data_IF_058704217553
#
_entry.id   IF_058704217553
#
_cell.length_a   1.000
_cell.length_b   1.000
_cell.length_c   1.000
_cell.angle_alpha   90.00
_cell.angle_beta   90.00
_cell.angle_gamma   90.00
#
_symmetry.space_group_name_H-M   'P 1'
#
loop_
_entity.id
_entity.type
_entity.pdbx_description
1 polymer ?
#
# COMPACT_ATOMS: atom_id res chain seq x y z
N UNK A 1 -17.39 -38.77 0.18
CA UNK A 1 -16.49 -38.40 1.24
C UNK A 1 -17.00 -38.60 2.23
N UNK A 2 -16.61 -39.78 3.00
CA UNK A 2 -16.73 -39.63 4.82
C UNK A 2 -15.54 -39.00 5.58
N UNK A 3 -16.05 -38.11 6.37
CA UNK A 3 -14.88 -37.52 6.91
C UNK A 3 -14.69 -37.79 8.61
N UNK A 4 -14.46 -38.44 9.01
CA UNK A 4 -13.78 -39.12 10.48
C UNK A 4 -13.82 -37.90 11.23
N UNK A 5 -14.21 -37.65 12.44
CA UNK A 5 -13.92 -36.83 13.58
C UNK A 5 -12.45 -37.21 13.65
N UNK A 6 -11.94 -35.85 14.29
CA UNK A 6 -10.45 -36.40 14.55
C UNK A 6 -10.06 -36.48 16.05
N UNK A 7 -11.31 -36.17 16.70
CA UNK A 7 -11.30 -36.51 18.25
C UNK A 7 -12.00 -37.94 18.49
N UNK A 8 -13.31 -37.90 18.42
CA UNK A 8 -13.76 -39.31 18.29
C UNK A 8 -14.07 -40.53 17.20
N UNK A 9 -12.74 -40.02 16.60
CA UNK A 9 -13.20 -41.48 15.17
C UNK A 9 -14.16 -41.62 14.67
N UNK A 10 -15.27 -41.33 15.32
CA UNK A 10 -16.84 -41.73 14.71
C UNK A 10 -17.10 -40.57 13.20
N UNK A 11 -18.06 -41.28 12.26
CA UNK A 11 -18.06 -40.97 11.22
C UNK A 11 -18.98 -39.34 11.00
N UNK A 12 -18.55 -38.44 10.78
CA UNK A 12 -19.30 -37.28 10.89
C UNK A 12 -20.40 -37.21 9.69
N UNK A 13 -21.82 -37.41 9.67
CA UNK A 13 -22.34 -37.00 8.72
C UNK A 13 -22.84 -35.24 8.56
N UNK A 14 -22.57 -35.39 7.17
CA UNK A 14 -22.38 -33.76 6.36
C UNK A 14 -23.57 -32.87 6.84
N UNK A 15 -24.58 -32.81 7.68
CA UNK A 15 -25.78 -31.68 8.31
C UNK A 15 -25.70 -30.86 8.87
N UNK A 16 -24.95 -30.91 10.21
CA UNK A 16 -24.65 -29.57 11.01
C UNK A 16 -23.36 -28.99 10.74
N UNK A 17 -23.47 -27.76 9.41
CA UNK A 17 -22.27 -26.87 9.26
C UNK A 17 -22.73 -25.70 9.98
N UNK A 18 -21.84 -25.31 10.55
CA UNK A 18 -22.47 -23.64 11.22
C UNK A 18 -21.67 -22.86 10.40
N UNK A 19 -22.80 -21.65 9.42
CA UNK A 19 -22.37 -21.15 8.12
C UNK A 19 -21.29 -19.83 9.13
N UNK A 20 -21.86 -19.74 10.66
CA UNK A 20 -20.66 -18.84 11.40
C UNK A 20 -19.49 -18.78 11.40
N UNK A 21 -19.37 -20.04 11.79
CA UNK A 21 -17.67 -20.67 11.80
C UNK A 21 -17.20 -20.98 10.92
N UNK A 22 -17.74 -21.53 9.66
CA UNK A 22 -17.05 -22.39 8.60
C UNK A 22 -16.45 -23.51 8.62
N UNK A 23 -17.75 -24.05 9.64
CA UNK A 23 -17.11 -25.58 10.39
C UNK A 23 -17.70 -26.25 10.26
N UNK A 24 -17.50 -27.69 9.79
CA UNK A 24 -18.33 -29.11 10.35
C UNK A 24 -18.73 -29.07 11.82
N UNK A 25 -19.48 -29.55 12.34
CA UNK A 25 -19.91 -29.93 13.85
C UNK A 25 -20.23 -31.08 13.77
N UNK A 26 -19.55 -31.77 14.82
CA UNK A 26 -19.62 -33.49 15.38
C UNK A 26 -20.95 -33.05 16.30
N UNK A 27 -21.90 -33.98 15.88
CA UNK A 27 -23.17 -33.69 16.32
C UNK A 27 -22.95 -34.76 18.07
N UNK A 28 -21.83 -35.68 17.71
CA UNK A 28 -21.72 -36.30 18.87
C UNK A 28 -20.52 -35.44 20.10
N UNK A 29 -19.90 -35.09 19.75
CA UNK A 29 -18.61 -34.35 20.83
C UNK A 29 -18.64 -33.03 20.89
N UNK A 30 -19.54 -32.18 19.50
CA UNK A 30 -19.53 -30.99 19.74
C UNK A 30 -18.11 -29.98 19.28
N UNK A 31 -17.34 -30.99 18.70
CA UNK A 31 -15.58 -30.96 17.91
C UNK A 31 -16.26 -29.79 17.05
N UNK A 32 -15.40 -28.59 16.18
CA UNK A 32 -15.86 -27.96 15.41
C UNK A 32 -14.75 -28.55 14.34
N UNK A 33 -14.20 -28.91 13.65
CA UNK A 33 -13.83 -28.87 12.32
C UNK A 33 -13.60 -28.25 10.81
N UNK A 34 -12.89 -27.01 11.18
CA UNK A 34 -12.79 -25.79 9.82
C UNK A 34 -12.67 -26.86 9.02
N UNK A 35 -13.66 -26.52 7.59
CA UNK A 35 -13.12 -27.09 6.22
C UNK A 35 -12.14 -26.50 5.83
N UNK A 36 -11.35 -25.51 5.92
CA UNK A 36 -10.35 -25.20 5.64
C UNK A 36 -8.85 -25.87 5.65
N UNK A 37 -8.95 -26.80 6.76
CA UNK A 37 -8.28 -28.04 7.38
C UNK A 37 -8.45 -28.89 6.19
N UNK A 38 -9.51 -29.44 5.89
CA UNK A 38 -10.06 -30.77 4.97
C UNK A 38 -9.41 -30.22 3.51
N UNK A 39 -9.30 -29.20 3.27
CA UNK A 39 -8.82 -28.91 1.93
C UNK A 39 -7.18 -28.53 1.56
N UNK A 40 -6.92 -29.68 1.17
CA UNK A 40 -5.36 -29.85 1.21
C UNK A 40 -4.90 -28.68 0.35
N UNK A 41 -3.70 -28.13 0.54
CA UNK A 41 -3.16 -27.28 0.51
C UNK A 41 -3.28 -26.72 -1.31
N UNK A 42 -3.74 -25.36 -1.61
CA UNK A 42 -3.29 -24.87 -2.20
C UNK A 42 -3.92 -23.22 -2.17
N UNK A 43 -3.35 -22.71 -2.42
CA UNK A 43 -2.96 -21.22 -2.05
C UNK A 43 -3.50 -19.85 -1.60
N UNK A 44 -3.08 -19.34 -0.65
CA UNK A 44 -2.76 -18.21 -0.36
C UNK A 44 -4.08 -17.00 -0.34
N UNK A 45 -4.68 -16.40 1.49
CA UNK A 45 -5.02 -15.03 1.71
C UNK A 45 -5.65 -14.38 0.54
N UNK A 46 -6.97 -14.40 1.29
CA UNK A 46 -7.98 -13.30 0.97
C UNK A 46 -8.59 -13.76 2.56
N UNK A 47 -8.20 -13.31 3.40
CA UNK A 47 -8.49 -12.82 4.30
C UNK A 47 -9.32 -11.64 4.35
N UNK A 48 -11.01 -11.30 4.21
CA UNK A 48 -11.00 -9.61 4.10
C UNK A 48 -10.56 -9.18 5.21
N UNK A 49 -9.91 -8.31 4.68
CA UNK A 49 -9.26 -7.43 5.88
C UNK A 49 -10.47 -6.16 6.14
N UNK A 50 -10.87 -5.98 7.31
CA UNK A 50 -11.52 -5.07 7.37
C UNK A 50 -11.59 -3.91 7.10
N UNK A 51 -12.62 -3.05 6.87
CA UNK A 51 -12.77 -1.89 5.90
C UNK A 51 -11.63 -0.84 5.80
N UNK A 52 -10.68 -0.76 5.06
CA UNK A 52 -10.01 0.22 5.05
C UNK A 52 -10.44 1.20 4.83
N UNK A 53 -10.25 2.37 5.49
CA UNK A 53 -10.27 3.71 5.24
C UNK A 53 -9.59 4.26 4.11
N UNK A 54 -10.30 4.48 2.94
CA UNK A 54 -9.91 5.30 2.10
C UNK A 54 -9.39 6.47 2.76
N UNK A 55 -8.14 6.78 2.74
CA UNK A 55 -7.67 8.25 3.11
C UNK A 55 -7.09 9.02 1.54
N UNK A 56 -7.57 10.07 1.59
CA UNK A 56 -7.00 10.65 0.51
C UNK A 56 -5.30 10.72 0.47
N UNK A 57 -5.15 10.35 -0.85
CA UNK A 57 -3.72 10.45 -1.65
C UNK A 57 -3.22 12.09 -1.77
N UNK A 58 -2.03 12.63 -0.92
CA UNK A 58 -1.57 13.75 -1.42
C UNK A 58 -1.16 14.60 -2.44
N UNK A 59 -0.97 14.82 -2.77
CA UNK A 59 -1.04 15.45 -4.37
C UNK A 59 0.48 15.40 -4.73
N UNK A 60 0.52 14.81 -6.24
CA UNK A 60 1.81 13.78 -6.46
C UNK A 60 2.15 12.97 -6.04
N UNK A 61 1.38 12.05 -5.14
CA UNK A 61 1.88 10.45 -4.57
C UNK A 61 1.03 9.95 -5.66
N UNK A 62 1.70 8.69 -6.59
CA UNK A 62 1.25 7.70 -6.75
C UNK A 62 1.41 6.37 -6.65
N UNK A 63 0.27 5.62 -5.82
CA UNK A 63 0.40 4.53 -5.32
C UNK A 63 0.20 3.42 -6.60
N UNK A 64 0.50 2.31 -6.67
CA UNK A 64 1.00 1.10 -7.40
C UNK A 64 1.16 -0.34 -7.20
N UNK A 65 -0.08 -1.19 -7.26
CA UNK A 65 0.33 -2.30 -6.70
C UNK A 65 0.96 -3.12 -8.23
N UNK A 66 2.08 -3.72 -7.67
CA UNK A 66 3.19 -4.07 -8.86
C UNK A 66 3.72 -5.35 -8.60
N UNK A 67 3.07 -6.66 -9.00
CA UNK A 67 3.84 -7.92 -8.53
C UNK A 67 3.66 -7.99 -6.83
N UNK A 68 2.94 -7.60 -6.45
CA UNK A 68 2.61 -8.05 -4.72
C UNK A 68 3.32 -7.12 -4.04
N UNK A 69 3.91 -6.17 -4.33
CA UNK A 69 4.95 -5.10 -4.01
C UNK A 69 4.15 -3.42 -3.94
N UNK A 70 4.03 -2.71 -3.22
CA UNK A 70 3.19 -1.30 -3.20
C UNK A 70 4.86 -0.84 -3.51
N UNK A 71 4.28 0.12 -4.33
CA UNK A 71 5.14 0.99 -5.93
C UNK A 71 4.57 2.27 -5.18
N UNK A 72 5.69 3.01 -4.56
CA UNK A 72 5.34 4.74 -4.30
C UNK A 72 6.28 5.70 -5.66
N UNK A 73 5.37 6.02 -6.15
CA UNK A 73 5.91 7.14 -7.25
C UNK A 73 5.91 8.66 -6.75
N UNK A 74 6.79 9.36 -6.38
CA UNK A 74 6.65 10.77 -5.88
C UNK A 74 7.33 11.77 -7.04
N UNK A 75 6.23 12.58 -7.45
CA UNK A 75 6.87 13.61 -8.58
C UNK A 75 7.98 14.84 -7.85
N UNK A 76 9.73 14.36 -7.97
CA UNK A 76 10.55 15.35 -7.08
C UNK A 76 10.52 16.61 -7.88
N UNK A 77 10.52 17.15 -9.23
CA UNK A 77 10.36 18.07 -10.20
C UNK A 77 9.63 18.52 -10.73
N UNK A 78 9.04 19.85 -10.16
CA UNK A 78 7.94 20.38 -10.87
C UNK A 78 8.10 21.82 -11.69
N UNK A 79 7.88 21.72 -12.84
CA UNK A 79 7.68 22.66 -13.83
C UNK A 79 8.35 24.37 -13.50
N UNK A 80 7.95 24.79 -11.99
CA UNK A 80 7.94 25.90 -11.50
C UNK A 80 9.74 26.13 -10.67
N UNK A 81 10.65 25.04 -10.62
CA UNK A 81 11.79 25.13 -10.47
C UNK A 81 12.82 25.71 -11.97
N UNK A 82 12.33 25.30 -12.85
CA UNK A 82 13.09 25.86 -14.12
C UNK A 82 12.50 27.19 -14.18
N UNK A 83 11.96 28.01 -13.97
CA UNK A 83 10.82 29.46 -13.63
C UNK A 83 11.93 30.03 -12.66
N UNK A 84 12.22 29.36 -11.82
CA UNK A 84 12.76 30.20 -10.48
C UNK A 84 14.47 29.72 -10.84
N UNK A 85 14.88 29.10 -11.46
CA UNK A 85 16.46 29.12 -11.75
C UNK A 85 16.52 29.88 -12.73
N UNK A 86 15.80 30.20 -13.95
CA UNK A 86 16.01 31.30 -14.56
C UNK A 86 15.95 33.42 -14.36
N UNK A 87 14.85 33.27 -13.25
CA UNK A 87 14.75 34.53 -12.85
C UNK A 87 15.71 34.51 -11.73
N UNK A 88 16.52 33.48 -10.98
CA UNK A 88 17.82 33.55 -9.80
C UNK A 88 18.37 34.07 -11.11
N UNK A 89 19.08 33.23 -12.05
CA UNK A 89 19.99 33.92 -12.94
C UNK A 89 19.82 35.00 -13.26
N UNK A 90 18.77 35.31 -13.84
CA UNK A 90 18.93 36.78 -13.99
C UNK A 90 19.03 38.18 -13.31
N UNK A 91 18.49 37.74 -11.96
CA UNK A 91 18.04 38.82 -10.86
C UNK A 91 19.95 38.87 -10.39
N UNK A 92 20.37 37.60 -10.46
CA UNK A 92 21.89 37.66 -9.75
C UNK A 92 22.99 38.43 -10.91
N UNK A 93 22.47 37.78 -11.98
CA UNK A 93 23.40 38.47 -13.19
C UNK A 93 23.02 40.22 -13.23
N UNK A 94 21.98 40.62 -13.13
CA UNK A 94 21.35 41.62 -13.13
C UNK A 94 21.89 42.58 -12.01
N UNK A 95 22.10 42.22 -10.30
CA UNK A 95 22.99 42.32 -9.37
C UNK A 95 24.51 42.64 -9.49
N UNK A 96 24.66 41.61 -9.89
CA UNK A 96 26.10 42.23 -10.33
C UNK A 96 26.61 42.76 -11.27
N UNK A 97 26.45 43.16 -12.04
CA UNK A 97 26.45 43.99 -13.35
C UNK A 97 25.96 45.26 -12.38
N UNK A 98 24.90 45.25 -11.95
CA UNK A 98 24.51 47.05 -10.83
C UNK A 98 25.68 47.14 -10.25
N UNK A 99 26.36 46.49 -9.09
CA UNK A 99 27.12 46.54 -8.10
C UNK A 99 28.30 46.72 -8.87
N UNK A 100 28.82 46.16 -10.22
CA UNK A 100 30.16 46.30 -10.61
C UNK A 100 30.26 47.41 -11.12
N UNK A 101 28.99 48.21 -11.67
CA UNK A 101 28.58 49.45 -12.30
C UNK A 101 28.72 50.63 -11.22
N UNK A 102 28.07 50.38 -9.93
CA UNK A 102 28.28 51.03 -9.02
C UNK A 102 29.42 51.32 -8.40
N UNK A 103 30.20 50.60 -7.97
CA UNK A 103 31.75 50.09 -7.26
C UNK A 103 32.61 50.24 -8.28
N UNK A 104 32.71 49.27 -9.53
CA UNK A 104 33.94 49.03 -10.25
C UNK A 104 34.24 50.53 -10.86
N UNK A 105 33.11 51.53 -11.21
CA UNK A 105 33.63 52.47 -12.26
C UNK A 105 34.27 53.97 -11.00
N UNK A 106 34.02 53.79 -9.44
CA UNK A 106 34.70 54.56 -8.63
C UNK A 106 35.86 54.09 -8.02
N UNK A 107 36.50 52.84 -8.62
CA UNK A 107 37.56 52.44 -8.16
C UNK A 107 39.09 52.61 -9.16
N UNK A 108 38.48 52.97 -10.41
CA UNK A 108 39.74 53.68 -11.41
C UNK A 108 39.39 55.17 -11.59
N UNK A 109 39.04 56.14 -10.64
CA UNK A 109 38.77 57.09 -10.97
C UNK A 109 40.19 57.71 -9.58
#
# INVERSE_FOLDING_TARGET
MSTNCAKCKKTMDAAPYSKEHNALVCGHCGYLLRIETLRGKKGADQQESGGRLQVPLPKGVTLSGEKGALVIRTRWFEKSYLILALFTLLFDGALALWYTSLFGLDAVG
#
